data_IF_050616643268
#
_entry.id   IF_050616643268
#
_cell.length_a   1.000
_cell.length_b   1.000
_cell.length_c   1.000
_cell.angle_alpha   90.00
_cell.angle_beta   90.00
_cell.angle_gamma   90.00
#
_symmetry.space_group_name_H-M   'P 1'
#
loop_
_entity.id
_entity.type
_entity.pdbx_description
1 polymer ?
#
# COMPACT_ATOMS: atom_id res chain seq x y z
N UNK A 1 16.57 18.23 -18.59
CA UNK A 1 16.71 18.51 -17.17
C UNK A 1 17.45 17.64 -16.35
N UNK A 2 18.17 17.79 -16.27
CA UNK A 2 19.20 17.14 -15.55
C UNK A 2 19.55 17.32 -14.50
N UNK A 3 17.91 16.14 -13.56
CA UNK A 3 17.50 16.20 -12.01
C UNK A 3 18.93 15.08 -11.73
N UNK A 4 20.40 15.49 -11.42
CA UNK A 4 21.70 15.20 -10.77
C UNK A 4 20.93 14.78 -9.41
N UNK A 5 19.47 14.12 -8.87
CA UNK A 5 19.88 13.08 -7.64
C UNK A 5 20.87 12.45 -7.11
N UNK A 6 21.94 12.74 -6.58
CA UNK A 6 22.95 11.71 -6.02
C UNK A 6 22.13 10.67 -5.26
N UNK A 7 21.89 9.94 -6.08
CA UNK A 7 21.65 8.21 -5.67
C UNK A 7 22.98 7.84 -4.77
N UNK A 8 22.50 8.05 -3.70
CA UNK A 8 23.28 7.37 -2.39
C UNK A 8 22.14 5.70 -2.60
N UNK A 9 22.95 5.01 -2.29
CA UNK A 9 22.54 3.87 -3.00
C UNK A 9 21.82 2.89 -1.82
N UNK A 10 20.47 2.54 -2.06
CA UNK A 10 19.54 1.91 -0.74
C UNK A 10 20.42 0.87 -0.23
N UNK A 11 21.45 0.49 -0.12
CA UNK A 11 22.43 -0.80 0.07
C UNK A 11 23.34 0.23 1.27
N UNK A 12 23.44 1.08 1.52
CA UNK A 12 24.48 2.56 2.72
C UNK A 12 23.33 2.10 3.74
N UNK A 13 21.66 2.25 3.97
CA UNK A 13 21.46 2.09 5.10
C UNK A 13 20.84 0.65 6.05
N UNK A 14 21.04 -0.33 4.75
CA UNK A 14 20.94 -1.72 5.39
C UNK A 14 22.65 -1.86 5.84
N UNK A 15 23.23 -1.67 5.36
CA UNK A 15 24.65 -2.07 5.93
C UNK A 15 25.28 -1.07 7.15
N UNK A 16 24.46 -0.01 7.30
CA UNK A 16 24.74 0.68 8.70
C UNK A 16 23.59 -0.16 9.43
N UNK A 17 22.90 -0.65 9.68
CA UNK A 17 21.96 -1.77 10.49
C UNK A 17 22.09 -2.59 10.46
N UNK A 18 23.05 -3.68 9.60
CA UNK A 18 23.82 -4.46 10.27
C UNK A 18 24.98 -4.18 11.08
N UNK A 19 25.71 -3.26 10.88
CA UNK A 19 26.83 -3.15 11.31
C UNK A 19 26.64 -3.08 13.07
N UNK A 20 25.76 -2.09 12.96
CA UNK A 20 25.02 -1.74 14.30
C UNK A 20 24.47 -2.79 15.57
N UNK A 21 23.83 -3.86 14.68
CA UNK A 21 23.52 -5.30 14.82
C UNK A 21 24.41 -5.97 15.68
N UNK A 22 25.40 -5.70 14.93
CA UNK A 22 26.60 -6.79 15.02
C UNK A 22 27.59 -6.25 16.12
N UNK A 23 27.56 -4.93 16.42
CA UNK A 23 28.10 -3.86 17.39
C UNK A 23 27.36 -4.32 18.64
N UNK A 24 25.96 -4.25 19.01
CA UNK A 24 25.32 -4.79 19.92
C UNK A 24 24.99 -6.49 20.09
N UNK A 25 25.84 -7.46 19.25
CA UNK A 25 25.65 -8.43 19.64
C UNK A 25 26.91 -8.82 20.25
N UNK A 26 27.80 -8.40 20.02
CA UNK A 26 29.27 -8.51 20.39
C UNK A 26 28.77 -7.57 22.11
N UNK A 27 28.47 -6.50 22.14
CA UNK A 27 28.02 -6.22 23.55
C UNK A 27 27.16 -7.14 23.97
N UNK A 28 26.12 -7.92 24.20
CA UNK A 28 25.85 -8.79 24.50
C UNK A 28 26.66 -10.09 24.94
N UNK A 29 27.41 -10.08 24.21
CA UNK A 29 28.62 -11.23 24.88
C UNK A 29 28.62 -11.04 26.23
N UNK A 30 28.97 -9.97 26.05
CA UNK A 30 30.13 -9.00 27.24
C UNK A 30 29.15 -9.35 28.81
N UNK A 31 27.60 -9.41 28.85
CA UNK A 31 26.98 -9.48 30.03
C UNK A 31 25.51 -9.26 30.34
N UNK A 32 24.96 -9.87 31.12
CA UNK A 32 23.45 -10.15 31.19
C UNK A 32 22.25 -9.11 31.17
N UNK A 33 22.33 -8.57 30.25
CA UNK A 33 21.23 -7.08 29.93
C UNK A 33 20.24 -7.92 28.76
N UNK A 34 19.78 -9.17 29.40
CA UNK A 34 18.36 -9.61 28.60
C UNK A 34 17.37 -8.73 28.75
N UNK A 35 16.94 -7.83 29.26
CA UNK A 35 15.30 -6.91 29.24
C UNK A 35 16.22 -5.78 28.18
N UNK A 36 16.93 -4.92 28.33
CA UNK A 36 17.97 -4.27 27.39
C UNK A 36 17.28 -4.90 25.53
N UNK A 37 18.07 -5.99 25.55
CA UNK A 37 17.83 -6.55 23.71
C UNK A 37 16.24 -6.70 23.68
N UNK A 38 15.53 -7.01 24.52
CA UNK A 38 13.99 -6.93 24.09
C UNK A 38 13.35 -5.76 23.98
N UNK A 39 13.33 -4.88 24.84
CA UNK A 39 13.20 -3.50 24.32
C UNK A 39 13.69 -3.05 23.00
N UNK A 40 14.87 -3.11 22.94
CA UNK A 40 15.70 -2.72 21.57
C UNK A 40 14.37 -3.46 20.21
N UNK A 41 14.34 -4.50 20.63
CA UNK A 41 13.80 -5.25 19.00
C UNK A 41 12.43 -5.33 19.25
N UNK A 42 11.55 -4.78 20.28
CA UNK A 42 10.06 -4.27 20.39
C UNK A 42 10.31 -2.98 19.68
N UNK A 43 11.17 -2.07 20.20
CA UNK A 43 11.49 -0.85 19.28
C UNK A 43 11.70 -1.08 17.79
N UNK A 44 12.75 -1.95 17.71
CA UNK A 44 12.71 -1.37 16.00
C UNK A 44 11.79 -2.36 15.23
N UNK A 45 11.10 -2.69 15.94
CA UNK A 45 9.60 -3.61 15.28
C UNK A 45 8.72 -2.31 14.68
N UNK A 46 8.31 -1.39 16.05
CA UNK A 46 7.43 -0.65 15.93
C UNK A 46 8.12 0.78 14.82
N UNK A 47 9.87 0.88 14.79
CA UNK A 47 10.01 1.29 13.64
C UNK A 47 10.04 0.88 12.41
N UNK A 48 9.66 -0.53 11.91
CA UNK A 48 9.66 -1.30 10.81
C UNK A 48 8.13 -1.00 10.39
N UNK A 49 7.20 -1.32 11.65
CA UNK A 49 5.97 -1.51 11.03
C UNK A 49 5.44 0.23 10.61
N UNK A 50 5.78 1.09 11.74
CA UNK A 50 5.74 3.17 11.41
C UNK A 50 6.37 3.20 9.90
N UNK A 51 7.36 2.38 9.41
CA UNK A 51 8.22 3.14 8.52
C UNK A 51 7.50 2.38 6.87
N UNK A 52 6.87 0.85 7.74
CA UNK A 52 6.01 0.53 6.61
C UNK A 52 4.56 1.50 6.48
N UNK A 53 3.72 1.89 7.28
CA UNK A 53 2.83 2.46 7.15
C UNK A 53 2.66 3.97 7.15
N UNK A 54 3.88 4.37 6.83
CA UNK A 54 4.50 5.47 6.02
C UNK A 54 4.65 5.32 5.01
N UNK A 55 5.23 4.86 4.56
CA UNK A 55 5.67 4.22 3.49
C UNK A 55 4.58 3.95 2.19
N UNK A 56 3.67 3.27 2.75
CA UNK A 56 2.57 3.52 1.77
C UNK A 56 0.99 4.06 2.15
N UNK A 57 1.54 4.93 2.71
CA UNK A 57 0.51 6.41 3.03
C UNK A 57 1.10 7.42 2.31
N UNK A 58 2.58 7.91 2.21
CA UNK A 58 2.91 9.10 2.11
C UNK A 58 2.71 9.06 0.40
N UNK A 59 2.37 10.12 0.07
CA UNK A 59 2.03 10.39 -1.37
C UNK A 59 3.69 11.40 -2.31
N UNK A 60 3.98 11.82 -1.19
CA UNK A 60 5.62 12.62 -1.48
C UNK A 60 6.65 11.53 -1.55
N UNK A 61 7.55 11.21 -2.68
CA UNK A 61 8.78 10.28 -3.32
C UNK A 61 9.64 10.44 -2.50
N UNK A 62 10.33 12.15 -2.11
CA UNK A 62 11.16 12.10 -1.22
C UNK A 62 11.19 11.52 0.62
N UNK A 63 9.78 11.90 1.10
CA UNK A 63 9.02 11.07 1.92
C UNK A 63 8.97 9.87 2.64
N UNK A 64 8.78 9.17 1.21
CA UNK A 64 8.89 7.38 1.45
C UNK A 64 9.90 7.29 0.97
N UNK A 65 11.37 7.72 0.21
CA UNK A 65 12.33 6.93 -0.25
C UNK A 65 12.91 7.05 1.59
N UNK A 66 12.92 7.97 2.47
CA UNK A 66 13.40 8.65 3.87
C UNK A 66 12.60 7.32 4.11
N UNK A 67 11.56 7.03 4.53
CA UNK A 67 10.47 6.16 5.28
C UNK A 67 11.38 4.65 4.59
N UNK A 68 11.60 4.41 3.94
CA UNK A 68 12.22 3.44 3.40
C UNK A 68 13.42 2.89 3.80
N UNK A 69 14.29 3.86 3.32
CA UNK A 69 15.40 4.20 4.28
C UNK A 69 15.39 3.49 5.92
N UNK A 70 14.66 4.23 6.65
CA UNK A 70 15.07 3.95 7.97
C UNK A 70 13.99 2.61 8.31
N UNK A 71 13.16 2.14 7.12
CA UNK A 71 12.72 0.45 7.68
C UNK A 71 13.32 -0.77 6.84
N UNK A 72 14.13 -0.31 6.23
CA UNK A 72 15.43 -1.05 5.49
C UNK A 72 16.74 -1.23 6.74
N UNK A 73 16.58 0.10 7.34
CA UNK A 73 18.05 -0.62 8.30
C UNK A 73 17.22 -0.99 9.49
N UNK A 74 15.79 -0.94 10.28
CA UNK A 74 15.75 -1.63 11.24
C UNK A 74 15.45 -2.97 10.66
N UNK A 75 14.68 -3.39 9.82
CA UNK A 75 14.95 -4.62 9.08
C UNK A 75 16.21 -5.82 9.16
N UNK A 76 17.01 -5.01 8.82
CA UNK A 76 18.06 -5.45 8.70
C UNK A 76 18.87 -5.56 10.51
N UNK A 77 18.40 -4.19 11.12
CA UNK A 77 18.89 -4.50 12.68
C UNK A 77 18.65 -6.06 12.90
N UNK A 78 16.95 -5.60 13.07
CA UNK A 78 16.45 -7.03 13.43
C UNK A 78 16.68 -8.06 12.93
N UNK A 79 16.84 -8.30 11.55
CA UNK A 79 17.57 -9.81 10.79
C UNK A 79 18.66 -10.20 11.46
N UNK A 80 19.69 -9.49 12.07
CA UNK A 80 20.88 -9.29 12.48
C UNK A 80 20.60 -9.49 14.10
N UNK A 81 20.01 -8.70 14.87
CA UNK A 81 20.00 -8.88 16.21
C UNK A 81 18.59 -9.63 17.19
N UNK A 82 18.20 -10.46 16.18
CA UNK A 82 16.95 -11.24 16.55
C UNK A 82 16.56 -11.50 17.83
N UNK A 83 16.09 -10.97 18.58
CA UNK A 83 15.89 -11.84 20.14
C UNK A 83 14.44 -13.04 19.56
N UNK A 84 15.09 -13.55 20.31
CA UNK A 84 13.76 -14.96 19.83
C UNK A 84 12.47 -14.50 20.98
N UNK A 85 11.80 -13.69 20.74
CA UNK A 85 10.20 -13.92 21.11
C UNK A 85 9.80 -15.36 21.14
N UNK A 86 8.85 -15.36 22.84
CA UNK A 86 8.36 -16.34 22.98
C UNK A 86 7.12 -16.73 21.64
N UNK A 87 7.13 -18.34 21.30
CA UNK A 87 6.44 -18.75 20.16
C UNK A 87 5.42 -18.11 20.32
N UNK A 88 5.22 -17.30 19.01
CA UNK A 88 3.97 -16.81 18.58
C UNK A 88 2.84 -17.10 18.19
N UNK A 89 3.44 -18.66 17.84
CA UNK A 89 2.40 -19.71 17.37
C UNK A 89 2.91 -20.67 17.58
N UNK A 90 3.22 -21.35 19.07
CA UNK A 90 3.52 -22.11 19.30
C UNK A 90 2.46 -23.19 19.76
N UNK A 91 2.75 -23.80 18.16
CA UNK A 91 1.80 -25.22 17.64
C UNK A 91 2.30 -26.26 18.79
N UNK A 92 1.31 -26.59 19.79
CA UNK A 92 1.94 -27.65 20.44
C UNK A 92 2.38 -28.99 19.50
N UNK A 93 3.21 -29.43 20.16
CA UNK A 93 4.27 -30.55 19.46
C UNK A 93 5.60 -29.98 18.80
N UNK A 94 5.39 -28.73 18.39
CA UNK A 94 6.55 -28.52 17.28
C UNK A 94 7.43 -27.71 18.34
N UNK A 95 8.87 -28.35 17.67
CA UNK A 95 10.16 -27.60 18.22
C UNK A 95 10.95 -26.14 18.15
N UNK A 96 11.15 -25.94 18.76
CA UNK A 96 11.54 -24.46 19.07
C UNK A 96 12.09 -23.75 17.42
N UNK A 97 13.33 -25.27 17.09
CA UNK A 97 13.75 -24.73 15.93
C UNK A 97 12.46 -23.52 14.82
N UNK A 98 11.45 -24.73 14.54
CA UNK A 98 10.58 -23.73 13.64
C UNK A 98 9.50 -22.60 13.68
N UNK A 99 9.84 -22.10 14.34
CA UNK A 99 9.39 -20.84 15.08
C UNK A 99 10.83 -19.92 14.58
N UNK A 100 11.62 -20.13 14.89
CA UNK A 100 12.83 -19.47 14.52
C UNK A 100 13.06 -18.86 12.75
N UNK A 101 12.94 -20.21 12.03
CA UNK A 101 13.20 -20.44 11.11
C UNK A 101 11.95 -19.33 10.46
N UNK A 102 10.73 -19.48 10.90
CA UNK A 102 9.25 -18.40 10.52
C UNK A 102 9.74 -17.10 10.60
N UNK A 103 9.77 -16.86 11.68
CA UNK A 103 10.36 -15.54 12.48
C UNK A 103 11.68 -14.79 11.75
N UNK A 104 12.92 -15.16 11.20
CA UNK A 104 13.69 -15.24 10.52
C UNK A 104 13.25 -15.33 8.70
N UNK A 105 12.49 -15.79 8.03
CA UNK A 105 11.82 -15.85 6.63
C UNK A 105 10.65 -14.38 6.56
N UNK A 106 9.83 -13.83 7.91
CA UNK A 106 8.55 -12.49 8.18
C UNK A 106 9.51 -11.69 8.15
N UNK A 107 11.05 -11.81 8.45
CA UNK A 107 12.55 -10.35 8.58
C UNK A 107 12.53 -10.38 7.24
N UNK A 108 12.81 -11.67 6.54
CA UNK A 108 13.45 -11.42 4.87
C UNK A 108 12.30 -11.00 4.41
N UNK A 109 11.06 -10.90 4.54
CA UNK A 109 10.08 -10.58 3.85
C UNK A 109 9.59 -8.90 3.94
N UNK A 110 9.75 -8.54 5.42
CA UNK A 110 9.63 -7.33 5.48
C UNK A 110 10.85 -6.19 5.02
N UNK A 111 12.52 -7.11 5.15
CA UNK A 111 13.23 -6.73 4.14
C UNK A 111 12.75 -6.59 2.96
N UNK A 112 12.63 -7.44 1.99
CA UNK A 112 12.18 -7.55 0.63
C UNK A 112 11.06 -5.98 0.22
N UNK A 113 10.03 -6.17 0.88
CA UNK A 113 9.24 -5.21 0.96
C UNK A 113 9.94 -3.38 0.96
N UNK A 114 10.38 -3.21 1.34
CA UNK A 114 11.54 -1.43 1.53
C UNK A 114 11.80 -1.83 -0.05
N UNK A 115 12.48 -2.81 -0.46
CA UNK A 115 13.19 -2.75 -2.04
C UNK A 115 12.12 -2.82 -3.11
N UNK A 116 10.99 -3.72 -2.89
CA UNK A 116 9.44 -3.47 -4.01
C UNK A 116 8.99 -2.27 -3.18
N UNK A 117 8.97 -1.19 -2.85
CA UNK A 117 8.93 -0.08 -2.58
C UNK A 117 9.68 0.86 -3.51
N UNK A 118 10.81 0.33 -3.27
CA UNK A 118 11.50 1.52 -4.03
C UNK A 118 11.51 1.60 -5.88
N UNK A 119 10.71 -0.09 -6.07
CA UNK A 119 10.25 -0.03 -7.45
C UNK A 119 9.03 0.66 -7.93
N UNK A 120 8.35 0.40 -7.05
CA UNK A 120 6.75 1.21 -6.94
C UNK A 120 7.16 3.13 -6.65
N UNK A 121 8.07 3.13 -6.03
CA UNK A 121 8.89 4.91 -6.40
C UNK A 121 8.96 5.25 -7.64
N UNK A 122 9.87 4.47 -8.43
CA UNK A 122 10.66 4.90 -9.34
C UNK A 122 9.41 4.94 -10.71
N UNK A 123 8.31 3.75 -10.81
CA UNK A 123 7.44 3.98 -11.11
C UNK A 123 6.40 4.74 -10.99
N UNK A 124 5.86 5.19 -9.86
CA UNK A 124 5.30 6.62 -9.93
C UNK A 124 5.93 8.09 -10.19
N UNK A 125 7.14 7.89 -10.24
CA UNK A 125 8.45 9.12 -10.69
C UNK A 125 7.79 9.21 -12.20
N UNK A 126 8.24 7.95 -13.03
CA UNK A 126 7.80 7.87 -14.47
C UNK A 126 6.48 8.40 -14.49
N UNK A 127 5.54 7.90 -13.63
CA UNK A 127 4.50 8.28 -14.28
C UNK A 127 3.73 10.29 -14.24
N UNK A 128 4.23 9.98 -13.16
CA UNK A 128 4.14 12.22 -12.69
C UNK A 128 4.74 12.76 -13.75
N UNK A 129 6.34 12.07 -14.58
CA UNK A 129 6.49 12.69 -15.43
C UNK A 129 6.00 13.01 -17.14
N UNK A 130 5.18 10.97 -17.52
CA UNK A 130 4.42 11.31 -18.44
C UNK A 130 3.28 12.16 -17.95
N UNK A 131 2.36 11.92 -16.42
CA UNK A 131 1.32 13.25 -16.60
C UNK A 131 1.17 14.37 -16.83
N UNK A 132 2.75 14.92 -16.70
CA UNK A 132 2.99 16.28 -16.93
C UNK A 132 3.03 16.76 -18.16
N UNK A 133 3.89 15.78 -19.18
CA UNK A 133 3.91 15.88 -20.60
C UNK A 133 2.42 15.96 -20.88
N UNK A 134 1.92 15.28 -20.81
CA UNK A 134 0.26 15.05 -21.28
C UNK A 134 -0.59 16.46 -21.09
N UNK A 135 -0.42 16.96 -19.82
CA UNK A 135 -0.65 18.19 -19.34
C UNK A 135 -0.74 19.21 -20.19
N UNK A 136 0.74 19.46 -20.87
CA UNK A 136 1.37 20.39 -21.33
C UNK A 136 0.87 20.71 -22.85
N UNK A 137 0.24 21.82 -22.51
CA UNK A 137 -0.23 22.04 -24.00
C UNK A 137 -1.90 21.63 -24.11
N UNK A 138 -2.45 20.85 -22.99
CA UNK A 138 -3.86 20.80 -22.87
C UNK A 138 -4.77 21.82 -22.10
N UNK A 139 -5.53 22.83 -23.26
CA UNK A 139 -6.31 23.93 -22.75
C UNK A 139 -7.48 23.45 -21.80
N UNK A 140 -8.01 22.44 -21.19
CA UNK A 140 -9.06 21.81 -20.88
C UNK A 140 -10.18 21.42 -21.66
N UNK A 141 -9.91 21.70 -22.62
CA UNK A 141 -11.02 20.84 -24.53
C UNK A 141 -10.41 20.33 -25.67
N UNK A 142 -10.90 19.71 -25.97
CA UNK A 142 -10.18 19.69 -27.62
C UNK A 142 -10.69 20.93 -28.70
N UNK A 143 -11.55 21.02 -28.27
CA UNK A 143 -11.51 22.96 -29.05
C UNK A 143 -10.48 23.83 -29.38
N UNK A 144 -9.45 23.42 -28.06
CA UNK A 144 -8.14 24.21 -28.48
C UNK A 144 -6.83 23.16 -28.63
N UNK A 145 -7.87 22.21 -29.45
CA UNK A 145 -6.39 20.82 -30.17
C UNK A 145 -6.39 21.73 -31.80
N UNK A 146 -4.70 21.97 -31.88
CA UNK A 146 -4.07 22.39 -32.83
C UNK A 146 -3.24 20.69 -33.27
N UNK A 147 -4.03 20.96 -35.13
CA UNK A 147 -3.58 19.99 -36.46
C UNK A 147 -2.62 20.79 -36.92
N UNK A 148 -1.36 20.03 -37.46
CA UNK A 148 -0.32 20.42 -38.32
C UNK A 148 -1.41 20.40 -40.04
N UNK A 149 -2.67 19.67 -40.03
CA UNK A 149 -3.34 19.58 -41.04
C UNK A 149 -4.72 20.19 -41.15
N UNK A 150 -5.00 21.30 -41.19
CA UNK A 150 -6.47 21.73 -40.99
C UNK A 150 -7.80 21.26 -41.74
N UNK A 151 -7.33 20.15 -42.81
CA UNK A 151 -8.88 19.45 -43.00
C UNK A 151 -9.06 18.16 -41.97
N UNK A 152 -7.12 18.02 -41.82
CA UNK A 152 -7.49 16.41 -40.71
C UNK A 152 -8.93 16.94 -39.41
N UNK A 153 -8.52 18.58 -38.83
CA UNK A 153 -9.17 18.92 -38.36
C UNK A 153 -10.54 19.09 -37.96
N UNK A 154 -10.89 19.66 -39.04
CA UNK A 154 -12.19 19.54 -39.58
C UNK A 154 -13.16 18.59 -39.44
N UNK A 155 -12.30 16.79 -39.76
CA UNK A 155 -12.79 16.24 -40.22
C UNK A 155 -12.99 15.33 -39.19
N UNK A 156 -12.04 15.56 -37.93
CA UNK A 156 -12.19 14.82 -36.67
C UNK A 156 -13.14 15.77 -35.84
N UNK A 157 -13.15 16.63 -35.76
CA UNK A 157 -14.78 17.67 -35.29
C UNK A 157 -15.47 17.33 -35.62
N UNK A 158 -15.78 17.02 -37.00
CA UNK A 158 -17.11 16.73 -37.18
C UNK A 158 -17.31 14.92 -37.08
N UNK A 159 -16.97 14.10 -37.24
CA UNK A 159 -16.72 12.83 -36.64
C UNK A 159 -17.16 12.93 -35.01
N UNK A 160 -16.27 13.64 -33.75
CA UNK A 160 -16.58 13.66 -33.42
C UNK A 160 -18.22 14.15 -32.53
N UNK A 161 -18.02 15.57 -33.30
CA UNK A 161 -19.88 16.34 -33.29
C UNK A 161 -20.28 16.65 -32.13
N UNK A 162 -21.47 16.13 -31.95
CA UNK A 162 -22.30 16.27 -30.48
C UNK A 162 -21.54 15.48 -29.53
N UNK A 163 -20.20 14.87 -29.16
CA UNK A 163 -19.94 13.68 -28.13
C UNK A 163 -18.63 14.98 -27.71
N UNK A 164 -18.47 16.02 -28.55
CA UNK A 164 -17.66 16.60 -27.46
C UNK A 164 -16.96 16.58 -26.00
N UNK A 165 -18.53 16.80 -25.51
CA UNK A 165 -18.11 17.08 -23.80
C UNK A 165 -17.95 15.77 -23.27
N UNK A 166 -18.45 14.72 -23.90
CA UNK A 166 -18.19 13.14 -23.22
C UNK A 166 -16.66 13.00 -23.57
N UNK A 167 -15.92 13.62 -25.07
CA UNK A 167 -14.65 13.34 -24.86
C UNK A 167 -13.83 14.08 -24.21
N UNK A 168 -14.17 15.89 -24.24
CA UNK A 168 -13.37 16.19 -23.01
C UNK A 168 -13.49 15.90 -21.40
N UNK A 169 -14.81 15.24 -21.08
CA UNK A 169 -14.85 14.31 -19.94
C UNK A 169 -14.06 13.33 -19.46
N UNK A 170 -13.75 12.49 -20.76
CA UNK A 170 -13.06 11.22 -20.83
C UNK A 170 -11.14 11.47 -20.89
N UNK A 171 -10.48 12.72 -21.48
CA UNK A 171 -9.57 12.93 -21.68
C UNK A 171 -9.40 13.87 -19.85
N UNK A 172 -10.28 14.41 -19.22
CA UNK A 172 -10.53 14.98 -18.01
C UNK A 172 -9.94 13.87 -16.94
N UNK A 173 -11.21 12.73 -16.94
CA UNK A 173 -10.65 11.36 -16.76
C UNK A 173 -9.21 10.78 -16.29
N UNK A 174 -8.75 11.21 -17.75
CA UNK A 174 -7.39 10.37 -18.21
C UNK A 174 -6.65 10.82 -17.71
N UNK A 175 -6.45 12.24 -18.01
CA UNK A 175 -5.56 12.94 -16.82
C UNK A 175 -5.36 13.28 -15.40
N UNK A 176 -6.36 12.73 -15.07
CA UNK A 176 -6.60 13.21 -13.21
C UNK A 176 -6.17 11.77 -12.77
N UNK A 177 -6.76 10.64 -12.98
CA UNK A 177 -6.41 9.05 -12.56
C UNK A 177 -5.22 8.29 -13.32
N UNK A 178 -4.85 8.93 -14.65
CA UNK A 178 -3.94 8.12 -15.19
C UNK A 178 -4.33 6.79 -16.24
N UNK A 179 -5.91 7.22 -16.29
CA UNK A 179 -6.52 6.43 -17.15
C UNK A 179 -7.94 6.65 -17.69
N UNK A 180 -8.38 6.09 -18.66
CA UNK A 180 -9.88 6.67 -18.92
C UNK A 180 -11.00 5.60 -19.07
N UNK A 181 -11.80 4.67 -18.24
CA UNK A 181 -12.42 3.52 -18.47
C UNK A 181 -13.71 3.70 -18.77
N UNK A 182 -14.78 3.51 -18.98
CA UNK A 182 -16.06 3.34 -18.75
C UNK A 182 -16.65 3.49 -17.14
N UNK A 183 -15.69 2.86 -16.27
CA UNK A 183 -16.18 2.41 -14.81
C UNK A 183 -16.08 3.61 -14.49
N UNK A 184 -14.25 3.99 -14.18
CA UNK A 184 -13.83 5.42 -13.98
C UNK A 184 -14.52 6.60 -14.16
N UNK A 185 -15.29 6.95 -15.31
CA UNK A 185 -15.96 8.33 -15.96
C UNK A 185 -17.10 7.88 -15.43
N UNK A 186 -17.75 6.63 -14.99
CA UNK A 186 -18.75 6.21 -13.79
C UNK A 186 -18.90 7.04 -12.07
N UNK A 187 -17.71 6.39 -11.95
CA UNK A 187 -16.95 6.52 -10.61
C UNK A 187 -16.60 8.36 -10.68
N UNK A 188 -16.42 8.76 -11.20
CA UNK A 188 -15.93 9.91 -11.27
C UNK A 188 -17.34 10.78 -11.22
N UNK A 189 -18.63 10.44 -12.31
CA UNK A 189 -19.52 11.50 -12.56
C UNK A 189 -20.34 10.77 -10.94
N UNK A 190 -20.01 9.52 -9.80
CA UNK A 190 -20.49 9.94 -8.86
C UNK A 190 -20.09 11.04 -7.91
N UNK A 191 -18.68 11.66 -8.25
CA UNK A 191 -18.10 12.20 -7.44
C UNK A 191 -17.16 12.06 -6.21
N UNK A 192 -16.95 11.13 -6.92
CA UNK A 192 -15.46 9.79 -6.08
C UNK A 192 -14.37 10.71 -6.70
N UNK A 193 -13.57 10.88 -5.95
CA UNK A 193 -11.67 11.33 -6.52
C UNK A 193 -10.90 10.24 -7.28
N UNK A 194 -11.19 10.17 -8.26
CA UNK A 194 -10.15 9.51 -9.14
C UNK A 194 -8.73 9.83 -8.98
N UNK A 195 -8.06 10.56 -8.29
CA UNK A 195 -6.62 11.10 -8.54
C UNK A 195 -5.83 9.69 -8.42
N UNK A 196 -4.81 9.59 -9.58
CA UNK A 196 -3.81 8.27 -9.23
C UNK A 196 -4.71 7.05 -9.36
N UNK A 197 -5.83 7.29 -9.87
CA UNK A 197 -6.91 5.87 -9.41
C UNK A 197 -6.31 4.96 -10.37
N UNK A 198 -5.55 5.17 -11.67
CA UNK A 198 -4.93 3.78 -12.68
C UNK A 198 -3.63 3.53 -11.99
N UNK A 199 -2.82 4.29 -11.08
CA UNK A 199 -1.57 3.95 -10.58
C UNK A 199 -1.54 2.83 -9.45
N UNK A 200 -1.37 1.36 -9.95
CA UNK A 200 -1.15 0.35 -9.33
C UNK A 200 -0.11 0.17 -7.94
N UNK A 201 -0.23 -0.03 -6.99
CA UNK A 201 1.12 -0.30 -5.75
C UNK A 201 1.22 -1.67 -5.56
N UNK A 202 2.67 -2.31 -5.93
CA UNK A 202 2.59 -3.91 -6.47
C UNK A 202 3.23 -4.32 -5.18
N UNK A 203 3.85 -3.67 -4.39
CA UNK A 203 4.89 -4.09 -3.05
C UNK A 203 3.54 -4.49 -2.40
N UNK A 204 2.91 -4.23 -1.45
CA UNK A 204 2.34 -4.49 -0.72
C UNK A 204 1.58 -5.43 -1.15
N UNK A 205 0.54 -5.40 -2.51
CA UNK A 205 -0.23 -6.78 -2.29
C UNK A 205 0.28 -7.90 -2.82
N UNK A 206 2.16 -7.93 -3.48
CA UNK A 206 2.91 -8.68 -3.79
C UNK A 206 3.24 -9.69 -2.83
N UNK A 207 3.74 -9.04 -1.51
CA UNK A 207 3.76 -9.89 -0.38
C UNK A 207 2.59 -9.98 0.39
N UNK A 208 1.43 -9.38 0.51
CA UNK A 208 0.36 -9.67 1.12
C UNK A 208 -0.11 -11.23 0.22
N UNK A 209 0.00 -11.24 -1.03
CA UNK A 209 -0.58 -12.61 -1.88
C UNK A 209 0.66 -13.89 -1.89
N UNK A 210 1.90 -13.38 -2.14
CA UNK A 210 2.67 -14.53 -3.04
C UNK A 210 3.65 -15.58 -1.40
N UNK A 211 4.82 -14.07 -0.62
CA UNK A 211 5.29 -14.93 0.12
C UNK A 211 4.41 -15.20 1.44
N UNK A 212 3.33 -14.90 1.87
CA UNK A 212 2.34 -14.69 2.91
C UNK A 212 1.83 -16.10 2.71
N UNK A 213 1.23 -16.43 1.25
CA UNK A 213 0.60 -17.24 1.05
C UNK A 213 1.40 -18.96 0.92
N UNK A 214 2.64 -18.38 0.70
CA UNK A 214 3.92 -20.14 0.53
C UNK A 214 4.10 -20.03 2.91
N UNK A 215 4.28 -18.83 3.24
CA UNK A 215 4.71 -19.28 5.04
C UNK A 215 3.39 -19.83 5.18
N UNK A 216 1.81 -19.07 4.99
CA UNK A 216 0.66 -20.18 5.44
C UNK A 216 0.61 -21.90 4.98
N UNK A 217 0.71 -21.72 3.64
CA UNK A 217 1.11 -23.16 3.42
C UNK A 217 2.05 -24.14 3.93
N UNK A 218 3.27 -23.24 4.33
CA UNK A 218 4.36 -24.29 4.73
C UNK A 218 4.08 -24.64 6.96
N UNK A 219 3.16 -23.27 7.24
CA UNK A 219 2.06 -23.83 8.49
C UNK A 219 1.62 -24.99 8.84
N UNK A 220 0.37 -24.68 7.52
CA UNK A 220 -0.63 -25.39 7.26
C UNK A 220 -0.10 -27.10 6.95
N UNK A 221 0.84 -27.44 6.00
CA UNK A 221 1.76 -28.70 6.37
C UNK A 221 2.21 -28.64 7.65
N UNK A 222 2.93 -28.20 8.20
CA UNK A 222 3.37 -28.61 9.29
C UNK A 222 2.41 -28.81 10.35
N UNK A 223 1.52 -28.10 10.38
CA UNK A 223 0.28 -28.54 11.11
C UNK A 223 -0.59 -30.05 11.62
N UNK A 224 -0.77 -29.85 9.75
CA UNK A 224 -1.13 -31.64 9.41
C UNK A 224 -0.25 -33.05 9.91
N UNK A 225 1.17 -32.43 9.89
CA UNK A 225 1.65 -33.60 10.34
C UNK A 225 1.55 -34.38 11.69
N UNK A 226 1.94 -34.07 12.57
CA UNK A 226 1.53 -34.46 13.89
C UNK A 226 0.13 -34.69 14.38
N UNK A 227 -1.02 -34.85 13.10
CA UNK A 227 -2.63 -34.70 13.28
C UNK A 227 -2.95 -35.84 14.03
N UNK A 228 -2.17 -37.51 14.15
CA UNK A 228 -2.66 -38.22 15.20
C UNK A 228 -2.73 -38.15 16.69
N UNK A 229 -1.92 -36.81 16.97
CA UNK A 229 -2.36 -36.97 18.65
C UNK A 229 -3.41 -35.51 19.00
N UNK A 230 -3.86 -34.69 18.11
CA UNK A 230 -4.73 -33.04 17.93
C UNK A 230 -6.47 -34.37 18.02
N UNK A 231 -6.78 -34.56 19.34
CA UNK A 231 -8.17 -34.79 19.66
C UNK A 231 -9.02 -33.30 19.45
N UNK A 232 -9.84 -33.77 18.81
CA UNK A 232 -11.62 -32.37 18.98
C UNK A 232 -11.66 -31.57 18.63
N UNK A 233 -10.70 -30.54 18.81
CA UNK A 233 -10.89 -28.95 18.53
C UNK A 233 -9.28 -29.17 16.73
N UNK A 234 -9.19 -29.87 16.45
CA UNK A 234 -8.12 -30.15 15.24
C UNK A 234 -9.00 -29.53 14.42
N UNK A 235 -9.85 -29.36 13.80
CA UNK A 235 -11.01 -29.10 12.58
C UNK A 235 -10.91 -27.89 12.44
N UNK A 236 -11.50 -27.18 13.15
CA UNK A 236 -11.86 -25.47 13.24
C UNK A 236 -10.38 -24.96 12.54
N UNK A 237 -9.37 -25.09 13.53
CA UNK A 237 -8.24 -24.36 13.25
C UNK A 237 -7.25 -24.85 12.00
N UNK A 238 -7.86 -26.29 10.99
CA UNK A 238 -7.21 -26.44 10.10
C UNK A 238 -8.22 -25.54 8.93
N UNK A 239 -9.92 -25.46 8.93
CA UNK A 239 -10.77 -24.83 8.95
C UNK A 239 -9.75 -22.85 8.20
N UNK A 240 -9.95 -22.85 8.95
CA UNK A 240 -9.33 -21.04 9.18
C UNK A 240 -8.08 -20.78 9.11
N UNK A 241 -7.40 -22.19 9.07
CA UNK A 241 -6.19 -21.84 8.36
C UNK A 241 -6.12 -21.77 6.63
N UNK A 242 -6.73 -22.97 6.10
CA UNK A 242 -7.32 -23.28 4.68
C UNK A 242 -7.59 -21.85 4.31
N UNK A 243 -9.24 -21.42 4.97
CA UNK A 243 -9.66 -20.12 4.47
C UNK A 243 -8.64 -19.16 3.56
N UNK A 244 -7.58 -18.35 4.28
CA UNK A 244 -6.72 -17.07 4.01
C UNK A 244 -5.67 -17.85 2.85
N UNK A 245 -5.20 -19.01 2.61
CA UNK A 245 -4.61 -19.53 1.57
C UNK A 245 -5.77 -19.41 0.51
N UNK A 246 -6.63 -20.21 0.22
CA UNK A 246 -7.66 -19.83 -1.32
C UNK A 246 -8.29 -18.87 -1.01
N UNK A 247 -8.36 -17.98 -0.16
CA UNK A 247 -8.47 -16.91 -0.30
C UNK A 247 -7.62 -15.82 -1.18
N UNK A 248 -6.48 -15.82 -0.93
CA UNK A 248 -5.04 -15.49 -1.42
C UNK A 248 -5.00 -16.05 -2.93
N UNK A 249 -5.03 -17.35 -3.29
CA UNK A 249 -5.56 -17.74 -3.96
C UNK A 249 -6.23 -17.79 -5.35
N UNK A 250 -7.58 -17.50 -4.91
CA UNK A 250 -9.17 -16.44 -5.82
C UNK A 250 -8.25 -15.54 -5.77
N UNK A 251 -7.95 -14.77 -5.02
CA UNK A 251 -7.63 -12.92 -5.10
C UNK A 251 -6.14 -12.70 -6.22
N UNK A 252 -5.15 -14.04 -6.15
CA UNK A 252 -4.18 -13.74 -7.42
C UNK A 252 -4.98 -14.07 -8.91
N UNK A 253 -6.20 -15.24 -8.77
CA UNK A 253 -6.84 -15.21 -10.23
C UNK A 253 -7.53 -14.30 -10.41
N UNK A 254 -8.31 -14.14 -9.48
CA UNK A 254 -8.82 -12.29 -10.09
C UNK A 254 -8.15 -11.22 -10.52
N UNK A 255 -7.09 -10.77 -9.62
CA UNK A 255 -6.22 -10.13 -10.66
C UNK A 255 -5.74 -10.36 -11.86
N UNK A 256 -5.44 -11.60 -11.84
CA UNK A 256 -4.58 -12.04 -13.00
C UNK A 256 -5.79 -11.98 -14.37
N UNK A 257 -6.79 -11.99 -13.91
CA UNK A 257 -8.15 -12.04 -15.22
C UNK A 257 -9.01 -10.61 -15.25
N UNK A 258 -8.59 -9.80 -14.00
CA UNK A 258 -9.41 -8.88 -14.00
C UNK A 258 -9.03 -7.67 -15.07
N UNK A 259 -9.92 -6.76 -15.83
CA UNK A 259 -9.45 -5.49 -16.21
C UNK A 259 -8.41 -4.81 -15.82
N UNK A 260 -7.25 -4.10 -16.27
CA UNK A 260 -6.64 -2.86 -16.02
C UNK A 260 -7.09 -2.00 -14.62
N UNK A 261 -8.27 -1.12 -14.73
CA UNK A 261 -8.73 -0.26 -13.72
C UNK A 261 -9.16 -1.37 -12.64
N UNK A 262 -9.65 -2.33 -12.76
CA UNK A 262 -10.31 -2.88 -11.34
C UNK A 262 -9.07 -3.97 -10.83
N UNK A 263 -8.02 -4.07 -11.75
CA UNK A 263 -6.63 -4.47 -10.75
C UNK A 263 -6.08 -3.20 -10.14
N UNK A 264 -6.07 -2.62 -10.64
CA UNK A 264 -5.13 -1.40 -9.65
C UNK A 264 -6.32 -0.88 -8.60
N UNK A 265 -7.71 -0.90 -8.56
CA UNK A 265 -8.57 -0.63 -7.68
C UNK A 265 -8.38 -2.40 -6.28
N UNK A 266 -8.58 -3.42 -6.92
CA UNK A 266 -8.01 -4.58 -6.28
C UNK A 266 -6.63 -4.28 -5.37
N UNK A 267 -6.03 -3.74 -6.06
CA UNK A 267 -4.17 -3.86 -5.42
C UNK A 267 -4.20 -3.11 -4.43
N UNK A 268 -4.89 -1.74 -4.81
CA UNK A 268 -5.37 -0.45 -3.53
C UNK A 268 -5.60 -0.80 -2.63
N UNK A 269 -6.63 -1.68 -2.83
CA UNK A 269 -8.14 -1.88 -1.42
C UNK A 269 -7.14 -2.74 -0.81
N UNK A 270 -6.59 -3.97 -1.22
CA UNK A 270 -5.46 -4.85 -0.65
C UNK A 270 -4.11 -4.05 0.60
N UNK A 271 -3.75 -3.04 -0.29
CA UNK A 271 -2.57 -2.43 0.70
C UNK A 271 -3.57 -1.54 1.53
N UNK A 272 -4.47 -0.62 1.43
CA UNK A 272 -5.36 0.28 2.70
C UNK A 272 -5.44 -1.10 4.10
N UNK A 273 -6.40 -1.95 3.19
CA UNK A 273 -6.91 -2.94 4.42
C UNK A 273 -5.74 -3.72 4.85
N UNK A 274 -4.82 -3.90 4.72
CA UNK A 274 -3.65 -4.39 5.25
C UNK A 274 -2.69 -3.80 6.06
N UNK A 275 -2.57 -2.06 5.68
CA UNK A 275 -2.23 -1.10 6.42
C UNK A 275 -3.34 -1.20 7.63
N UNK A 276 -4.47 -1.25 7.43
CA UNK A 276 -5.62 -0.88 8.67
C UNK A 276 -5.44 -2.06 9.33
N UNK A 277 -4.83 -3.48 8.90
CA UNK A 277 -5.14 -4.70 9.73
C UNK A 277 -3.57 -4.67 10.65
N UNK A 278 -2.49 -4.19 9.78
CA UNK A 278 -1.11 -4.04 10.62
C UNK A 278 -1.05 -3.35 11.59
N UNK A 279 -2.03 -1.73 11.95
CA UNK A 279 -1.88 -1.05 12.75
C UNK A 279 -3.01 -1.43 14.02
N UNK A 280 -4.14 -2.31 14.18
CA UNK A 280 -5.10 -2.87 14.79
C UNK A 280 -4.06 -4.24 15.67
N UNK A 281 -3.43 -4.41 14.63
CA UNK A 281 -3.25 -6.11 14.93
C UNK A 281 -1.83 -5.80 15.94
N UNK A 282 -0.68 -5.20 15.21
CA UNK A 282 0.19 -4.69 16.05
C UNK A 282 0.31 -4.49 17.75
N UNK A 283 -0.39 -3.28 18.65
CA UNK A 283 -0.26 -3.53 19.86
C UNK A 283 -1.26 -4.62 20.50
N UNK A 284 -1.99 -5.13 19.98
CA UNK A 284 -2.30 -6.01 20.22
C UNK A 284 -1.26 -7.39 20.53
N UNK A 285 -0.71 -7.76 19.39
CA UNK A 285 0.67 -8.51 19.30
C UNK A 285 1.73 -8.17 20.53
N UNK A 286 2.07 -6.62 20.69
CA UNK A 286 3.19 -6.31 21.59
C UNK A 286 2.27 -6.56 23.19
N UNK A 287 0.73 -6.59 23.56
CA UNK A 287 0.28 -6.75 24.36
C UNK A 287 0.40 -8.04 24.89
N UNK A 288 -0.14 -9.31 24.23
CA UNK A 288 -0.01 -10.48 24.18
C UNK A 288 1.61 -11.45 24.37
N UNK A 289 2.56 -10.45 23.51
CA UNK A 289 3.59 -10.75 23.74
C UNK A 289 4.17 -10.24 25.56
N UNK A 290 3.74 -8.78 26.22
CA UNK A 290 4.28 -8.73 27.41
C UNK A 290 3.51 -9.53 28.38
N UNK A 291 2.16 -9.56 27.84
CA UNK A 291 1.41 -10.78 29.07
C UNK A 291 2.01 -12.05 29.56
N UNK A 292 2.85 -12.87 28.30
CA UNK A 292 3.27 -13.63 28.75
C UNK A 292 1.81 -15.35 27.81
N UNK A 293 0.95 -14.28 27.66
CA UNK A 293 -0.14 -14.85 27.58
C UNK A 293 -0.78 -15.58 26.01
N UNK A 294 0.27 -16.78 26.04
CA UNK A 294 0.36 -17.67 24.49
C UNK A 294 -1.04 -18.18 23.74
N UNK A 295 -1.40 -19.27 24.69
CA UNK A 295 -2.56 -19.96 24.67
C UNK A 295 -4.03 -19.43 23.43
N UNK A 296 -4.02 -17.96 24.00
CA UNK A 296 -5.19 -17.03 22.97
C UNK A 296 -4.69 -16.39 21.62
N UNK A 297 -3.42 -16.14 21.52
CA UNK A 297 -2.85 -15.71 20.68
C UNK A 297 -3.16 -16.20 19.16
N UNK A 298 -2.88 -17.43 18.77
CA UNK A 298 -2.58 -18.35 17.60
C UNK A 298 -4.30 -18.27 16.87
N UNK A 299 -5.14 -18.02 17.51
CA UNK A 299 -6.46 -18.26 17.29
C UNK A 299 -7.42 -17.00 17.00
N UNK A 300 -6.74 -16.13 17.65
CA UNK A 300 -7.32 -14.34 17.22
C UNK A 300 -6.90 -13.79 16.26
N UNK A 301 -5.44 -14.61 16.03
CA UNK A 301 -4.44 -13.97 14.92
C UNK A 301 -4.86 -14.61 13.26
N UNK A 302 -5.06 -16.35 13.38
CA UNK A 302 -5.99 -16.85 12.64
C UNK A 302 -7.25 -16.32 11.99
N UNK A 303 -8.37 -15.67 12.86
CA UNK A 303 -9.38 -15.57 12.69
C UNK A 303 -9.41 -13.85 12.02
N UNK A 304 -8.79 -13.25 12.42
CA UNK A 304 -8.47 -11.94 11.73
C UNK A 304 -7.46 -12.02 10.50
N UNK A 305 -6.66 -12.38 10.14
CA UNK A 305 -6.38 -12.94 9.12
C UNK A 305 -7.45 -13.66 8.08
N UNK A 306 -8.27 -14.54 8.49
CA UNK A 306 -8.86 -15.07 7.60
C UNK A 306 -10.60 -14.10 7.23
N UNK A 307 -10.66 -13.31 8.29
CA UNK A 307 -11.74 -12.17 8.08
C UNK A 307 -11.55 -10.95 6.51
N UNK A 308 -9.69 -10.62 7.30
CA UNK A 308 -9.05 -9.85 6.42
C UNK A 308 -9.35 -9.89 4.80
N UNK A 309 -8.60 -11.80 4.68
CA UNK A 309 -8.87 -11.92 2.95
C UNK A 309 -10.23 -11.96 2.39
N UNK A 310 -11.20 -12.21 3.78
CA UNK A 310 -13.02 -12.56 2.97
C UNK A 310 -13.03 -10.98 2.82
N UNK A 311 -12.73 -10.18 3.52
CA UNK A 311 -13.64 -9.03 3.15
C UNK A 311 -12.62 -8.42 1.75
N UNK A 312 -11.73 -8.35 1.60
CA UNK A 312 -10.89 -8.38 0.28
C UNK A 312 -11.65 -9.21 -1.24
N UNK A 313 -11.86 -10.67 -0.68
CA UNK A 313 -12.45 -11.08 -1.84
C UNK A 313 -13.95 -10.72 -1.83
N UNK A 314 -14.52 -10.26 -1.06
CA UNK A 314 -15.99 -9.99 -1.47
C UNK A 314 -16.22 -8.53 -2.29
N UNK A 315 -15.45 -7.06 -1.47
CA UNK A 315 -14.95 -6.44 -2.12
C UNK A 315 -14.83 -6.49 -4.05
N UNK A 316 -13.47 -7.94 -3.80
CA UNK A 316 -12.80 -7.62 -5.18
C UNK A 316 -14.15 -8.06 -6.34
N UNK A 317 -14.33 -9.12 -5.47
CA UNK A 317 -16.00 -9.17 -6.28
C UNK A 317 -17.10 -8.30 -6.78
N UNK A 318 -17.01 -7.60 -5.90
CA UNK A 318 -18.08 -6.73 -6.38
C UNK A 318 -17.80 -5.58 -7.55
N UNK A 319 -16.26 -5.47 -7.34
CA UNK A 319 -15.26 -4.57 -8.07
C UNK A 319 -15.43 -3.17 -7.93
N UNK A 320 -15.38 -1.94 -8.65
CA UNK A 320 -15.48 -0.55 -8.40
C UNK A 320 -17.18 -0.31 -8.11
N UNK A 321 -17.68 -0.67 -9.48
CA UNK A 321 -19.23 -0.64 -9.50
C UNK A 321 -20.17 -0.94 -8.44
N UNK A 322 -19.84 -2.26 -7.92
CA UNK A 322 -20.38 -3.18 -6.51
C UNK A 322 -20.07 -2.36 -5.44
N UNK A 323 -19.14 -1.92 -5.50
CA UNK A 323 -18.63 -1.04 -4.59
C UNK A 323 -19.38 -0.18 -3.93
N UNK A 324 -19.36 0.79 -5.04
CA UNK A 324 -19.96 2.15 -5.10
C UNK A 324 -21.57 2.57 -4.81
N UNK A 325 -22.17 1.10 -4.95
CA UNK A 325 -23.42 0.79 -5.05
C UNK A 325 -24.06 0.37 -3.12
N UNK A 326 -23.11 -0.45 -2.47
CA UNK A 326 -23.30 -0.09 -1.09
C UNK A 326 -23.17 1.02 -0.49
N UNK A 327 -24.38 0.94 1.28
CA UNK A 327 -23.91 1.96 1.36
C UNK A 327 -23.01 2.59 2.53
N UNK A 328 -22.78 3.79 1.90
CA UNK A 328 -21.41 4.34 2.11
C UNK A 328 -20.60 3.76 1.44
N UNK A 329 -21.21 3.48 -0.31
CA UNK A 329 -19.55 3.02 -1.20
C UNK A 329 -18.71 4.34 -1.55
N UNK A 330 -19.85 5.47 -1.72
CA UNK A 330 -19.01 6.43 -2.41
C UNK A 330 -17.52 6.76 -1.13
N UNK A 331 -18.04 6.92 0.28
CA UNK A 331 -16.79 6.79 1.54
C UNK A 331 -15.79 5.97 1.20
N UNK A 332 -16.16 4.33 1.37
CA UNK A 332 -14.93 3.20 1.09
C UNK A 332 -14.31 3.18 -0.41
N UNK A 333 -14.97 3.88 -1.64
CA UNK A 333 -14.32 4.06 -2.42
C UNK A 333 -13.21 4.79 -2.81
N UNK A 334 -14.03 6.13 -2.32
CA UNK A 334 -12.71 7.39 -1.57
C UNK A 334 -11.53 6.77 -0.88
N UNK A 335 -12.01 5.74 -0.35
CA UNK A 335 -10.61 5.74 1.18
C UNK A 335 -10.12 4.93 0.48
N UNK A 336 -10.18 3.39 -0.52
CA UNK A 336 -9.31 2.83 -1.47
C UNK A 336 -8.79 3.84 -2.66
N UNK A 337 -9.35 4.13 -3.36
CA UNK A 337 -8.54 5.24 -4.45
C UNK A 337 -7.76 6.32 -3.97
N UNK A 338 -8.23 6.64 -3.21
CA UNK A 338 -6.98 8.06 -2.65
C UNK A 338 -6.09 7.70 -2.04
N UNK A 339 -5.00 8.45 -2.28
CA UNK A 339 -3.52 8.62 -1.89
C UNK A 339 -3.43 9.54 -0.86
N UNK A 340 -3.37 9.69 0.43
CA UNK A 340 -3.32 10.07 1.87
C UNK A 340 -3.70 11.50 1.07
N UNK A 341 -4.79 12.61 1.22
CA UNK A 341 -4.60 13.42 0.51
C UNK A 341 -3.63 15.09 1.71
N UNK A 342 -2.77 15.60 -0.03
CA UNK A 342 -2.05 16.53 1.07
C UNK A 342 -3.58 17.66 0.33
N UNK A 343 -4.42 18.13 1.39
CA UNK A 343 -5.52 18.43 1.45
C UNK A 343 -5.69 20.28 0.63
N UNK A 344 -4.10 20.88 0.73
CA UNK A 344 -3.94 21.95 0.23
C UNK A 344 -3.74 22.46 -1.39
N UNK A 345 -3.93 21.12 -1.96
CA UNK A 345 -4.82 21.33 -3.73
C UNK A 345 -5.87 21.15 -3.42
N UNK A 346 -6.55 21.45 -2.56
CA UNK A 346 -8.35 20.94 -2.57
C UNK A 346 -8.93 22.28 -2.45
N UNK A 347 -8.21 23.69 -1.97
CA UNK A 347 -8.37 25.01 -2.21
C UNK A 347 -7.82 25.45 -3.28
N UNK A 348 -8.53 25.29 -4.53
CA UNK A 348 -8.25 26.40 -5.78
C UNK A 348 -8.12 27.82 -4.69
N UNK A 349 -7.24 28.22 -5.17
CA UNK A 349 -6.92 29.97 -5.07
C UNK A 349 -7.98 30.93 -5.68
N UNK A 350 -9.11 30.22 -5.15
CA UNK A 350 -10.27 31.17 -5.18
C UNK A 350 -10.49 32.66 -4.18
N UNK A 351 -8.98 33.01 -3.49
CA UNK A 351 -9.29 34.26 -2.46
C UNK A 351 -7.87 34.97 -2.44
N UNK A 352 -7.11 35.06 -4.35
CA UNK A 352 -6.09 36.14 -4.42
C UNK A 352 -7.14 37.16 -5.31
N UNK A 353 -7.85 37.46 -5.68
CA UNK A 353 -8.67 38.24 -6.89
C UNK A 353 -9.11 39.17 -6.22
N UNK A 354 -9.32 39.58 -4.42
CA UNK A 354 -9.87 40.61 -3.54
C UNK A 354 -9.54 41.80 -3.52
N UNK A 355 -8.10 42.18 -4.21
CA UNK A 355 -7.42 43.23 -4.39
C UNK A 355 -7.29 44.13 -5.39
N UNK A 356 -8.39 44.44 -5.30
CA UNK A 356 -9.11 45.51 -6.17
C UNK A 356 -8.76 47.31 -5.48
N UNK A 357 -7.67 47.44 -5.48
CA UNK A 357 -7.35 49.14 -4.74
C UNK A 357 -8.76 50.23 -5.30
N UNK A 358 -9.86 50.29 -4.72
CA UNK A 358 -10.68 51.14 -4.95
C UNK A 358 -10.02 52.42 -4.27
N UNK A 359 -9.39 53.48 -5.40
CA UNK A 359 -9.42 55.01 -4.99
C UNK A 359 -8.93 55.52 -6.53
N UNK A 360 -10.24 56.05 -6.81
CA UNK A 360 -11.20 56.78 -6.97
C UNK A 360 -10.27 58.25 -8.39
N UNK A 361 -10.94 58.88 -8.69
CA UNK A 361 -10.92 59.80 -9.54
C UNK A 361 -11.12 61.14 -8.75
N UNK A 362 -10.45 62.04 -9.33
CA UNK A 362 -10.34 63.66 -8.99
C UNK A 362 -10.09 64.60 -10.05
N UNK A 363 -11.18 65.16 -10.83
CA UNK A 363 -11.20 66.94 -10.84
C UNK A 363 -9.80 66.99 -11.84
N UNK A 364 -9.96 67.76 -12.81
CA UNK A 364 -10.93 68.99 -13.40
C UNK A 364 -10.55 68.82 -14.89
N UNK A 365 -11.50 69.16 -15.96
CA UNK A 365 -11.49 70.43 -17.25
C UNK A 365 -10.92 71.32 -17.00
N UNK A 366 -10.28 72.11 -17.74
CA UNK A 366 -9.83 74.08 -18.34
C UNK A 366 -9.92 74.04 -19.97
#
# INVERSE_FOLDING_TARGET
MNVHFQDVPLTSGGLLGVILALVLRWWRLTGKHTLVHHVLSITAMFVVLASFVASASLQRSDRRMVANRIGIMASCFLTAHWYRFHTFLGLPGFSKMYSLLEQRFLLLIMASYFCLMEVDRISCLSWEEETSQLRTGFRGSIAHATCSKPDDAVRIHAEIGAQTNDVDYAIHVLLTAGMSTPTLRDVARAGVWIQDAGHAEIAVPGLALVPCTLIATLRLFATLIPFSSLQYMAWYYIVFQCLPILCRAFLIVVVCRSATDERCFILKMITKLCVVYLIFLFPIMVSMEWRKSQDAAGPILTFAEAGLFLATCGFSFRGMRGTLSLPGGRCLLQFFLTRSCDRKALLPDSESDTDSPASSPSSTPS
#
